data_IF_941456799660
#
_entry.id   IF_941456799660
#
_cell.length_a   1.000
_cell.length_b   1.000
_cell.length_c   1.000
_cell.angle_alpha   90.00
_cell.angle_beta   90.00
_cell.angle_gamma   90.00
#
_symmetry.space_group_name_H-M   'P 1'
#
loop_
_entity.id
_entity.type
_entity.pdbx_description
1 polymer ?
#
# COMPACT_ATOMS: atom_id res chain seq x y z
N UNK A 1 11.68 -25.03 62.38
CA UNK A 1 10.40 -24.67 61.87
C UNK A 1 10.95 -24.08 60.40
N UNK A 2 10.32 -23.93 59.26
CA UNK A 2 10.92 -24.11 58.10
C UNK A 2 10.35 -22.77 57.35
N UNK A 3 11.62 -21.97 56.88
CA UNK A 3 11.38 -20.62 56.03
C UNK A 3 11.50 -21.60 54.79
N UNK A 4 10.44 -21.20 53.92
CA UNK A 4 10.10 -21.65 52.60
C UNK A 4 11.05 -20.45 51.55
N UNK A 5 11.74 -21.52 50.51
CA UNK A 5 11.88 -21.06 49.25
C UNK A 5 11.26 -20.60 48.03
N UNK A 6 11.00 -19.78 47.62
CA UNK A 6 10.37 -19.86 46.44
C UNK A 6 11.12 -19.09 45.08
N UNK A 7 11.68 -19.96 44.40
CA UNK A 7 12.58 -19.61 42.82
C UNK A 7 11.31 -19.43 41.96
N UNK A 8 11.61 -17.85 41.13
CA UNK A 8 10.18 -17.54 40.39
C UNK A 8 11.67 -17.72 39.51
N UNK A 9 11.72 -18.57 38.48
CA UNK A 9 12.31 -18.86 36.98
C UNK A 9 11.25 -17.93 36.10
N UNK A 10 12.38 -16.96 35.40
CA UNK A 10 12.19 -16.77 34.43
C UNK A 10 11.22 -17.49 33.24
N UNK A 11 10.12 -16.77 32.86
CA UNK A 11 9.51 -17.49 31.50
C UNK A 11 9.58 -16.36 30.22
N UNK A 12 11.04 -16.48 29.77
CA UNK A 12 11.29 -15.91 28.54
C UNK A 12 10.82 -17.09 27.35
N UNK A 13 9.42 -16.57 26.82
CA UNK A 13 8.89 -17.49 25.35
C UNK A 13 8.64 -16.46 24.34
N UNK A 14 9.44 -16.75 23.82
CA UNK A 14 10.01 -16.92 22.24
C UNK A 14 8.54 -16.12 21.80
N UNK A 15 8.77 -14.84 21.37
CA UNK A 15 7.52 -14.07 20.35
C UNK A 15 8.27 -14.43 19.10
N UNK A 16 9.42 -14.74 18.60
CA UNK A 16 9.94 -14.80 17.37
C UNK A 16 9.57 -15.92 16.22
N UNK A 17 8.86 -16.93 16.94
CA UNK A 17 8.78 -18.32 16.23
C UNK A 17 7.49 -17.90 15.92
N UNK A 18 6.14 -17.01 16.42
CA UNK A 18 5.15 -16.82 15.84
C UNK A 18 4.90 -16.39 14.74
N UNK A 19 5.55 -15.32 15.03
CA UNK A 19 5.25 -13.94 13.50
C UNK A 19 6.13 -14.89 12.51
N UNK A 20 7.02 -16.13 12.53
CA UNK A 20 7.21 -16.65 11.63
C UNK A 20 6.17 -17.91 10.81
N UNK A 21 5.63 -18.12 11.84
CA UNK A 21 4.52 -18.96 11.47
C UNK A 21 3.28 -18.74 10.85
N UNK A 22 2.83 -17.64 10.95
CA UNK A 22 1.46 -16.79 10.28
C UNK A 22 1.99 -16.06 9.14
N UNK A 23 3.17 -15.79 8.83
CA UNK A 23 3.74 -14.87 6.93
C UNK A 23 3.71 -15.95 6.50
N UNK A 24 4.15 -17.38 6.64
CA UNK A 24 4.10 -18.63 5.89
C UNK A 24 2.80 -18.99 5.91
N UNK A 25 1.70 -18.83 6.43
CA UNK A 25 0.34 -19.09 6.43
C UNK A 25 -0.18 -18.26 5.54
N UNK A 26 -0.08 -16.93 5.55
CA UNK A 26 -0.84 -15.51 4.79
C UNK A 26 0.06 -14.81 3.86
N UNK A 27 0.63 -15.08 2.67
CA UNK A 27 1.15 -14.16 1.68
C UNK A 27 0.75 -13.03 1.57
N UNK A 28 1.44 -11.92 2.10
CA UNK A 28 1.13 -10.24 2.32
C UNK A 28 1.60 -10.09 0.70
N UNK A 29 0.87 -9.48 0.27
CA UNK A 29 0.70 -8.40 -0.77
C UNK A 29 1.69 -6.90 -0.92
N UNK A 30 2.89 -6.72 -1.48
CA UNK A 30 4.18 -5.59 -1.38
C UNK A 30 3.80 -4.60 -3.04
N UNK A 31 3.62 -3.55 -2.62
CA UNK A 31 3.58 -3.05 -4.04
C UNK A 31 3.77 -1.60 -3.49
N UNK A 32 4.59 -0.71 -3.66
CA UNK A 32 4.84 0.73 -3.48
C UNK A 32 3.53 1.55 -5.16
N UNK A 33 2.59 1.82 -3.90
CA UNK A 33 1.43 2.71 -4.74
C UNK A 33 1.69 3.77 -5.52
N UNK A 34 2.59 4.22 -4.97
CA UNK A 34 2.86 5.89 -4.85
C UNK A 34 3.85 5.64 -6.82
N UNK A 35 4.83 5.33 -6.72
CA UNK A 35 5.74 4.85 -7.45
C UNK A 35 5.23 3.73 -8.88
N UNK A 36 4.05 3.20 -8.31
CA UNK A 36 3.42 2.66 -9.63
C UNK A 36 2.69 3.67 -10.61
N UNK A 37 2.18 4.30 -9.20
CA UNK A 37 0.67 5.37 -10.23
C UNK A 37 1.75 6.27 -11.13
N UNK A 38 2.82 7.15 -10.60
CA UNK A 38 3.53 8.27 -10.83
C UNK A 38 4.41 7.81 -11.95
N UNK A 39 5.02 6.46 -12.02
CA UNK A 39 5.47 5.98 -13.39
C UNK A 39 4.74 5.88 -14.57
N UNK A 40 3.25 5.00 -14.11
CA UNK A 40 2.64 4.59 -15.36
C UNK A 40 1.65 6.36 -15.60
N UNK A 41 1.69 7.33 -14.73
CA UNK A 41 1.30 8.97 -15.34
C UNK A 41 2.01 9.34 -16.16
N UNK A 42 3.36 9.30 -15.85
CA UNK A 42 4.74 10.16 -16.30
C UNK A 42 4.77 9.22 -18.07
N UNK A 43 4.89 8.12 -17.59
CA UNK A 43 4.87 7.46 -18.94
C UNK A 43 4.08 7.35 -20.35
N UNK A 44 2.04 7.21 -19.56
CA UNK A 44 1.32 7.32 -20.54
C UNK A 44 0.66 8.72 -20.78
N UNK A 45 1.23 9.84 -20.74
CA UNK A 45 0.89 11.42 -21.20
C UNK A 45 0.64 12.53 -20.16
N UNK A 46 0.59 12.28 -18.45
CA UNK A 46 0.77 13.02 -17.90
C UNK A 46 1.39 13.58 -17.55
N UNK A 47 2.64 13.34 -17.88
CA UNK A 47 4.43 14.33 -18.29
C UNK A 47 3.80 16.09 -19.17
N UNK A 48 2.68 15.55 -20.31
CA UNK A 48 2.35 17.02 -20.92
C UNK A 48 0.95 16.89 -20.74
N UNK A 49 0.31 16.92 -19.34
CA UNK A 49 -0.54 16.78 -18.64
C UNK A 49 -1.82 16.47 -19.60
N UNK A 50 -2.07 15.84 -20.67
CA UNK A 50 -2.74 14.86 -21.11
C UNK A 50 -3.76 13.63 -20.89
N UNK A 51 -4.50 13.90 -19.78
CA UNK A 51 -5.30 13.07 -19.06
C UNK A 51 -6.11 11.76 -20.15
N UNK A 52 -6.39 12.30 -21.05
CA UNK A 52 -7.26 11.59 -22.48
C UNK A 52 -6.90 10.80 -22.84
N UNK A 53 -5.52 10.25 -23.03
CA UNK A 53 -4.14 9.47 -23.33
C UNK A 53 -3.88 8.64 -22.16
N UNK A 54 -3.85 9.13 -20.66
CA UNK A 54 -3.53 8.16 -19.65
C UNK A 54 -4.66 7.45 -19.57
N UNK A 55 -6.12 8.06 -19.64
CA UNK A 55 -7.84 7.37 -19.46
C UNK A 55 -7.83 6.36 -20.55
N UNK A 56 -7.27 6.21 -21.73
CA UNK A 56 -6.97 5.43 -22.31
C UNK A 56 -5.96 4.15 -21.97
N UNK A 57 -4.51 4.52 -21.53
CA UNK A 57 -4.17 3.40 -21.13
C UNK A 57 -4.38 2.55 -19.89
N UNK A 58 -5.19 3.12 -19.06
CA UNK A 58 -5.88 2.61 -17.59
C UNK A 58 -6.99 1.25 -18.38
N UNK A 59 -8.00 2.28 -19.24
CA UNK A 59 -8.73 1.39 -20.03
C UNK A 59 -8.25 0.00 -21.13
N UNK A 60 -7.13 0.43 -21.84
CA UNK A 60 -6.25 -0.62 -22.28
C UNK A 60 -5.35 -1.93 -20.96
N UNK A 61 -4.99 -1.58 -19.78
CA UNK A 61 -4.64 -2.36 -18.77
C UNK A 61 -5.39 -3.07 -18.00
N UNK A 62 -6.49 -2.29 -17.62
CA UNK A 62 -7.99 -2.61 -17.24
C UNK A 62 -8.40 -4.37 -18.04
N UNK A 63 -8.42 -4.08 -19.81
CA UNK A 63 -9.26 -4.62 -20.09
C UNK A 63 -8.25 -6.04 -20.34
N UNK A 64 -6.26 -5.89 -20.61
CA UNK A 64 -5.58 -6.74 -19.80
C UNK A 64 -5.79 -7.35 -19.02
N UNK A 65 -6.23 -6.93 -18.07
CA UNK A 65 -6.22 -7.52 -16.41
C UNK A 65 -7.38 -8.41 -16.57
N UNK A 66 -8.56 -8.32 -17.11
CA UNK A 66 -9.59 -8.61 -16.93
C UNK A 66 -9.45 -9.70 -17.68
N UNK A 67 -8.73 -9.66 -19.11
CA UNK A 67 -8.95 -11.10 -19.86
C UNK A 67 -8.02 -12.21 -19.34
N UNK A 68 -6.76 -11.60 -18.78
CA UNK A 68 -5.66 -12.31 -17.76
C UNK A 68 -6.06 -13.17 -16.73
N UNK A 69 -7.12 -12.34 -15.77
CA UNK A 69 -7.62 -13.08 -14.75
C UNK A 69 -8.96 -13.70 -15.35
N UNK A 70 -9.38 -13.75 -16.18
CA UNK A 70 -10.25 -14.48 -16.29
C UNK A 70 -12.02 -13.83 -16.06
N UNK A 71 -11.71 -12.72 -15.70
CA UNK A 71 -12.90 -11.96 -15.23
C UNK A 71 -13.47 -11.41 -15.78
N UNK A 72 -13.95 -11.69 -16.82
CA UNK A 72 -14.72 -10.52 -17.79
C UNK A 72 -16.26 -10.42 -17.46
N UNK A 73 -17.12 -9.45 -17.87
CA UNK A 73 -18.83 -8.94 -17.90
C UNK A 73 -19.04 -9.85 -18.47
N UNK A 74 -19.18 -11.20 -19.34
CA UNK A 74 -19.40 -12.08 -20.21
C UNK A 74 -19.54 -11.48 -22.09
N UNK A 75 -19.61 -12.16 -22.94
CA UNK A 75 -19.11 -11.97 -24.35
C UNK A 75 -20.48 -10.93 -25.11
N UNK A 76 -21.84 -11.16 -24.70
CA UNK A 76 -22.73 -10.79 -24.99
C UNK A 76 -24.34 -9.98 -24.26
N UNK A 77 -24.63 -10.41 -23.46
CA UNK A 77 -25.17 -9.71 -22.03
C UNK A 77 -24.23 -9.93 -20.93
N UNK A 78 -24.04 -7.89 -20.17
CA UNK A 78 -23.48 -7.58 -19.48
C UNK A 78 -23.71 -8.39 -18.09
N UNK A 79 -22.34 -9.03 -17.64
CA UNK A 79 -23.27 -9.82 -16.43
C UNK A 79 -21.67 -8.98 -15.27
N UNK A 80 -22.50 -8.23 -14.26
CA UNK A 80 -21.77 -7.79 -13.35
C UNK A 80 -21.22 -8.22 -12.49
N UNK A 81 -19.80 -8.53 -11.87
CA UNK A 81 -18.74 -9.24 -11.33
C UNK A 81 -17.91 -8.67 -10.49
N UNK A 82 -18.55 -8.35 -9.06
CA UNK A 82 -18.45 -7.37 -8.29
C UNK A 82 -17.14 -8.40 -7.92
N UNK A 83 -15.93 -7.60 -7.47
CA UNK A 83 -14.56 -8.26 -6.69
C UNK A 83 -14.93 -8.12 -5.47
N UNK A 84 -15.10 -9.03 -5.21
CA UNK A 84 -15.43 -9.35 -3.49
C UNK A 84 -14.10 -9.97 -2.54
N UNK A 85 -13.85 -9.60 -1.62
CA UNK A 85 -12.55 -10.53 -1.17
C UNK A 85 -12.39 -12.21 -0.60
N UNK A 86 -13.84 -12.69 -0.77
CA UNK A 86 -13.72 -14.11 -1.21
C UNK A 86 -13.35 -14.49 -2.85
N UNK A 87 -13.63 -13.56 -3.65
CA UNK A 87 -13.12 -13.73 -5.24
C UNK A 87 -11.64 -13.94 -5.28
N UNK A 88 -10.69 -12.93 -3.91
CA UNK A 88 -9.30 -12.98 -3.49
C UNK A 88 -8.81 -13.60 -2.49
N UNK A 89 -9.37 -14.49 -1.56
CA UNK A 89 -9.57 -15.73 -1.02
C UNK A 89 -9.67 -17.04 -1.81
N UNK A 90 -10.60 -17.22 -2.52
CA UNK A 90 -11.25 -18.69 -3.34
C UNK A 90 -10.51 -18.79 -4.16
N UNK A 91 -9.35 -18.43 -4.81
CA UNK A 91 -8.20 -18.82 -6.17
C UNK A 91 -7.42 -19.80 -4.83
N UNK A 92 -7.49 -19.59 -3.64
CA UNK A 92 -6.49 -20.12 -2.73
C UNK A 92 -7.36 -21.83 -2.59
N UNK A 93 -8.43 -21.62 -2.56
CA UNK A 93 -9.19 -22.68 -1.49
C UNK A 93 -9.58 -23.94 -3.11
N UNK A 94 -9.98 -23.27 -4.32
CA UNK A 94 -9.98 -24.18 -5.37
C UNK A 94 -8.88 -24.95 -6.26
N UNK A 95 -8.10 -24.19 -5.72
CA UNK A 95 -6.83 -24.79 -6.23
C UNK A 95 -6.09 -26.02 -5.06
N UNK A 96 -6.23 -25.76 -3.79
CA UNK A 96 -5.78 -26.41 -2.43
C UNK A 96 -6.35 -28.10 -2.82
N UNK A 97 -7.67 -27.65 -3.14
CA UNK A 97 -9.02 -29.20 -3.05
C UNK A 97 -8.29 -29.51 -4.57
N UNK A 98 -8.14 -28.84 -6.12
CA UNK A 98 -7.82 -29.61 -7.14
C UNK A 98 -6.07 -30.09 -6.87
N UNK A 99 -5.21 -30.06 -5.93
CA UNK A 99 -4.02 -30.21 -5.41
C UNK A 99 -4.07 -31.52 -4.46
N UNK A 100 -4.98 -31.54 -3.69
CA UNK A 100 -5.22 -32.52 -2.93
C UNK A 100 -6.18 -33.95 -3.67
N UNK A 101 -6.62 -33.41 -4.94
CA UNK A 101 -7.05 -34.54 -5.55
C UNK A 101 -6.01 -34.84 -6.49
N UNK A 102 -5.39 -34.23 -6.91
CA UNK A 102 -3.94 -34.56 -7.60
C UNK A 102 -2.97 -35.10 -6.96
N UNK A 103 -2.69 -35.05 -5.40
CA UNK A 103 -2.24 -35.57 -5.07
C UNK A 103 -2.58 -37.45 -4.05
N UNK A 104 -3.73 -37.28 -3.95
CA UNK A 104 -4.62 -38.17 -3.83
C UNK A 104 -4.20 -39.08 -5.11
N UNK A 105 -4.26 -38.90 -6.51
CA UNK A 105 -4.40 -39.86 -7.43
C UNK A 105 -3.00 -39.88 -7.71
N UNK A 106 -1.48 -39.05 -6.97
CA UNK A 106 -0.28 -39.26 -7.35
C UNK A 106 0.25 -40.31 -5.90
N UNK A 107 -0.56 -40.12 -5.18
CA UNK A 107 0.03 -41.23 -4.14
C UNK A 107 -0.76 -42.86 -4.59
N UNK A 108 -1.68 -43.21 -5.23
CA UNK A 108 -2.40 -43.77 -5.77
C UNK A 108 -1.50 -44.54 -7.10
N UNK A 109 -0.85 -43.76 -7.74
CA UNK A 109 0.02 -43.86 -8.86
C UNK A 109 1.68 -44.24 -8.21
N UNK A 110 1.78 -43.81 -6.92
CA UNK A 110 3.22 -43.85 -6.56
C UNK A 110 3.08 -45.55 -5.31
N UNK A 111 2.31 -46.35 -5.42
CA UNK A 111 1.83 -47.15 -4.73
C UNK A 111 2.67 -48.53 -6.12
N UNK A 112 2.58 -48.21 -7.05
CA UNK A 112 3.29 -49.34 -8.31
C UNK A 112 4.95 -48.96 -8.78
N UNK A 113 5.50 -48.33 -7.78
CA UNK A 113 7.28 -48.68 -8.25
C UNK A 113 8.38 -48.20 -7.88
N UNK A 114 8.64 -48.59 -6.55
CA UNK A 114 9.75 -48.75 -5.65
C UNK A 114 10.67 -49.27 -6.64
N UNK A 115 12.24 -48.25 -6.76
CA UNK A 115 13.46 -48.80 -6.21
C UNK A 115 14.43 -47.63 -7.05
N UNK A 116 15.43 -47.24 -5.97
CA UNK A 116 17.07 -46.42 -5.87
C UNK A 116 16.98 -44.84 -6.64
N UNK A 117 17.32 -44.17 -5.18
CA UNK A 117 18.50 -43.88 -4.94
C UNK A 117 18.98 -42.27 -5.69
N UNK A 118 19.11 -41.27 -5.24
CA UNK A 118 20.25 -40.35 -4.56
C UNK A 118 19.94 -39.05 -3.86
N UNK A 119 20.51 -38.42 -3.16
CA UNK A 119 20.28 -37.38 -2.36
C UNK A 119 21.27 -35.91 -2.65
N UNK A 120 20.30 -34.99 -3.18
CA UNK A 120 20.96 -33.19 -3.68
C UNK A 120 20.31 -31.84 -3.17
N UNK A 121 20.56 -31.63 -2.34
CA UNK A 121 20.31 -30.03 -2.11
C UNK A 121 19.24 -29.29 -2.53
N UNK A 122 18.42 -29.24 -1.64
CA UNK A 122 17.15 -28.32 -1.60
C UNK A 122 17.63 -26.93 -1.65
N UNK A 123 18.32 -26.14 -2.76
CA UNK A 123 17.91 -24.64 -2.65
C UNK A 123 16.56 -24.33 -2.29
N UNK A 124 16.03 -23.61 -1.46
CA UNK A 124 15.06 -23.51 -0.74
C UNK A 124 14.34 -21.85 -2.05
N UNK A 125 14.13 -22.82 -2.80
CA UNK A 125 12.76 -22.26 -3.87
C UNK A 125 11.84 -22.15 -3.52
N UNK A 126 11.23 -20.88 -3.30
CA UNK A 126 9.49 -20.60 -3.69
C UNK A 126 9.25 -21.72 -3.95
N UNK A 127 7.93 -22.59 -4.05
CA UNK A 127 7.51 -23.50 -5.30
C UNK A 127 6.87 -22.78 -5.87
N UNK A 128 6.70 -22.94 -6.99
CA UNK A 128 6.02 -22.11 -8.64
C UNK A 128 4.76 -21.95 -8.25
N UNK A 129 3.94 -22.45 -7.64
CA UNK A 129 2.38 -22.67 -7.11
C UNK A 129 2.12 -21.30 -6.29
N UNK A 130 3.04 -20.63 -5.68
CA UNK A 130 2.94 -19.62 -4.42
C UNK A 130 3.07 -18.21 -5.43
N UNK A 131 3.77 -18.72 -6.72
CA UNK A 131 4.17 -17.21 -7.21
C UNK A 131 2.73 -16.83 -8.24
N UNK A 132 2.38 -18.05 -8.97
CA UNK A 132 0.95 -18.22 -9.56
C UNK A 132 0.17 -17.25 -8.46
N UNK A 133 -0.08 -17.53 -7.21
CA UNK A 133 -1.27 -17.00 -6.40
C UNK A 133 -0.95 -15.71 -5.97
N UNK A 134 0.71 -15.45 -5.94
CA UNK A 134 0.60 -13.95 -5.80
C UNK A 134 0.48 -13.06 -6.70
N UNK A 135 0.55 -13.32 -7.97
CA UNK A 135 0.76 -12.84 -9.37
C UNK A 135 -0.86 -12.26 -9.57
N UNK A 136 -1.59 -13.85 -9.26
CA UNK A 136 -3.36 -13.25 -9.54
C UNK A 136 -3.85 -12.79 -8.26
N UNK A 137 -3.50 -12.13 -7.28
CA UNK A 137 -3.93 -11.69 -6.41
C UNK A 137 -3.53 -10.16 -6.55
N UNK A 138 -2.02 -9.83 -7.25
CA UNK A 138 -1.59 -8.61 -8.05
C UNK A 138 -2.33 -8.17 -8.87
N UNK A 139 -2.88 -8.76 -9.50
CA UNK A 139 -4.19 -8.33 -10.61
C UNK A 139 -4.99 -7.65 -10.49
N UNK A 140 -5.92 -8.83 -9.21
CA UNK A 140 -7.27 -8.06 -8.53
C UNK A 140 -6.56 -6.45 -8.13
N UNK A 141 -5.53 -6.76 -7.08
CA UNK A 141 -5.47 -5.11 -6.52
C UNK A 141 -5.36 -3.74 -7.63
N UNK A 142 -3.96 -4.64 -8.76
CA UNK A 142 -4.47 -3.48 -9.72
C UNK A 142 -5.36 -3.19 -10.66
N UNK A 143 -6.33 -4.34 -11.01
CA UNK A 143 -7.85 -3.86 -11.28
C UNK A 143 -8.45 -2.92 -10.63
N UNK A 144 -8.43 -3.14 -9.79
CA UNK A 144 -9.15 -1.83 -8.65
C UNK A 144 -8.31 -0.43 -8.70
N UNK A 145 -7.11 -0.35 -8.22
CA UNK A 145 -6.27 0.67 -8.78
C UNK A 145 -6.55 1.71 -10.00
N UNK A 146 -6.43 0.53 -11.20
CA UNK A 146 -6.42 1.07 -12.09
C UNK A 146 -7.91 1.44 -12.72
N UNK A 147 -9.08 1.10 -11.96
CA UNK A 147 -10.47 1.21 -12.32
C UNK A 147 -10.99 3.10 -11.47
N UNK A 148 -10.29 3.23 -10.30
CA UNK A 148 -10.04 4.53 -9.50
C UNK A 148 -9.07 5.21 -10.26
N UNK A 149 -7.98 5.25 -11.26
CA UNK A 149 -7.02 6.13 -11.67
C UNK A 149 -8.32 6.47 -12.95
N UNK A 150 -8.40 5.67 -13.79
CA UNK A 150 -9.11 5.96 -14.93
C UNK A 150 -10.50 6.79 -14.78
N UNK A 151 -11.37 6.52 -13.55
CA UNK A 151 -12.29 7.80 -13.27
C UNK A 151 -12.00 9.04 -12.31
N UNK A 152 -10.58 8.68 -11.74
CA UNK A 152 -10.33 10.07 -11.48
C UNK A 152 -9.60 10.77 -12.42
N UNK A 153 -8.37 10.17 -13.66
CA UNK A 153 -8.17 10.94 -14.67
C UNK A 153 -9.08 11.54 -15.72
N UNK A 154 -10.21 10.86 -15.86
CA UNK A 154 -11.96 11.29 -16.51
C UNK A 154 -12.18 12.29 -15.60
N UNK A 155 -12.02 12.73 -14.64
CA UNK A 155 -12.44 13.84 -13.50
C UNK A 155 -11.40 15.01 -14.40
N UNK A 156 -10.32 14.57 -14.28
CA UNK A 156 -8.98 15.95 -14.60
C UNK A 156 -9.07 15.93 -15.46
N UNK A 157 -9.68 15.52 -16.74
CA UNK A 157 -9.49 15.93 -18.33
C UNK A 157 -10.52 16.88 -17.96
N UNK A 158 -11.91 17.04 -17.57
CA UNK A 158 -12.56 17.87 -17.47
C UNK A 158 -12.55 19.06 -16.74
N UNK A 159 -11.49 18.59 -15.34
CA UNK A 159 -10.67 20.20 -14.96
C UNK A 159 -10.24 21.15 -15.36
N UNK A 160 -9.60 20.37 -16.17
CA UNK A 160 -7.96 21.17 -16.68
C UNK A 160 -8.53 21.51 -18.33
N UNK A 161 -9.96 21.52 -18.56
CA UNK A 161 -10.21 22.90 -20.19
C UNK A 161 -9.71 24.05 -19.72
N UNK A 162 -8.94 24.42 -20.60
CA UNK A 162 -8.98 25.95 -21.17
C UNK A 162 -9.75 26.79 -20.49
N UNK A 163 -10.99 26.62 -20.88
CA UNK A 163 -12.51 27.50 -20.60
C UNK A 163 -13.14 27.39 -19.45
N UNK A 164 -12.23 26.20 -18.05
CA UNK A 164 -13.03 25.60 -17.46
C UNK A 164 -14.09 24.80 -17.51
N UNK A 165 -14.57 24.16 -16.63
CA UNK A 165 -15.71 22.79 -16.49
C UNK A 165 -17.34 24.00 -16.65
N UNK A 166 -18.24 23.59 -17.89
CA UNK A 166 -19.39 24.30 -17.36
C UNK A 166 -20.12 23.21 -16.67
N UNK A 167 -21.16 24.23 -15.88
CA UNK A 167 -22.08 23.42 -14.45
C UNK A 167 -22.36 21.67 -14.78
N UNK A 168 -22.73 21.51 -16.15
CA UNK A 168 -23.32 20.02 -16.36
C UNK A 168 -21.86 19.36 -16.66
N UNK A 169 -20.69 19.82 -16.82
CA UNK A 169 -19.21 19.34 -17.03
C UNK A 169 -18.64 19.02 -15.49
N UNK A 170 -19.14 19.74 -14.98
CA UNK A 170 -18.99 19.97 -13.07
C UNK A 170 -19.27 18.85 -12.72
N UNK A 171 -20.75 18.86 -12.78
CA UNK A 171 -21.65 17.83 -12.13
C UNK A 171 -21.34 16.38 -12.30
N UNK A 172 -20.91 16.14 -13.78
CA UNK A 172 -20.52 15.15 -14.03
C UNK A 172 -18.98 15.04 -13.86
N UNK A 173 -17.53 15.56 -13.71
CA UNK A 173 -16.31 15.56 -13.18
C UNK A 173 -16.96 15.10 -11.45
N UNK A 174 -17.65 16.11 -10.41
CA UNK A 174 -18.07 15.34 -9.20
C UNK A 174 -18.65 13.95 -9.11
N UNK A 175 -19.53 13.43 -10.47
CA UNK A 175 -20.10 12.36 -10.51
C UNK A 175 -18.82 11.02 -10.99
N UNK A 176 -17.68 11.27 -11.41
CA UNK A 176 -16.23 10.39 -11.85
C UNK A 176 -15.59 10.83 -10.91
N UNK A 177 -15.41 11.46 -10.12
CA UNK A 177 -14.41 12.04 -8.58
C UNK A 177 -15.12 11.02 -7.42
N UNK A 178 -16.97 10.93 -7.34
CA UNK A 178 -17.30 10.25 -6.48
C UNK A 178 -17.17 8.05 -6.73
N UNK A 179 -17.03 8.07 -8.07
CA UNK A 179 -16.72 6.43 -8.42
C UNK A 179 -15.26 6.72 -8.38
N UNK A 180 -14.41 7.23 -8.32
CA UNK A 180 -12.74 6.95 -7.95
C UNK A 180 -12.43 6.80 -6.50
N UNK A 181 -13.17 7.55 -5.72
CA UNK A 181 -13.61 7.64 -4.09
C UNK A 181 -13.91 6.05 -3.83
N UNK A 182 -15.21 5.73 -4.47
CA UNK A 182 -15.34 4.27 -4.32
C UNK A 182 -14.62 3.34 -4.76
N UNK A 183 -13.71 3.33 -5.60
CA UNK A 183 -12.61 2.37 -6.37
C UNK A 183 -11.68 2.74 -4.99
N UNK A 184 -11.32 3.91 -4.81
CA UNK A 184 -9.79 3.64 -3.58
C UNK A 184 -10.86 3.27 -2.51
N UNK A 185 -11.67 3.41 -1.57
CA UNK A 185 -12.05 2.96 -0.77
C UNK A 185 -12.07 1.31 -0.83
N UNK A 186 -12.25 0.78 -1.91
CA UNK A 186 -12.46 -0.82 -2.19
C UNK A 186 -11.14 -1.02 -1.98
N UNK A 187 -10.19 -0.41 -2.34
CA UNK A 187 -9.05 -0.78 -2.45
C UNK A 187 -8.01 -0.66 -1.51
N UNK A 188 -8.26 0.20 -0.51
CA UNK A 188 -7.55 0.45 0.66
C UNK A 188 -8.17 -0.94 1.27
N UNK A 189 -9.54 -1.40 1.89
CA UNK A 189 -10.11 -2.10 2.70
C UNK A 189 -9.66 -3.77 2.06
N UNK A 190 -9.35 -4.00 0.62
CA UNK A 190 -8.37 -4.98 0.05
C UNK A 190 -7.17 -5.07 0.54
N UNK A 191 -6.65 -4.03 0.80
CA UNK A 191 -4.94 -3.89 1.14
C UNK A 191 -4.90 -3.84 2.49
N UNK A 192 -6.08 -3.47 3.34
CA UNK A 192 -5.85 -3.88 4.81
C UNK A 192 -5.76 -5.41 5.39
N UNK A 193 -6.44 -6.24 4.24
CA UNK A 193 -6.57 -7.42 4.78
C UNK A 193 -5.21 -7.95 4.08
N UNK A 194 -5.12 -7.74 2.98
CA UNK A 194 -4.34 -8.34 1.86
C UNK A 194 -2.70 -8.12 1.81
N UNK A 195 -2.72 -6.77 1.73
CA UNK A 195 -1.24 -5.50 2.00
C UNK A 195 -0.22 -5.90 3.19
N UNK A 196 0.60 -5.93 2.35
CA UNK A 196 2.24 -5.73 4.06
C UNK A 196 1.41 -4.41 4.46
N UNK A 197 2.40 -4.17 5.86
CA UNK A 197 1.94 -3.08 6.49
C UNK A 197 2.31 -1.59 5.76
N UNK A 198 2.96 -1.55 4.88
CA UNK A 198 3.38 -0.42 3.85
C UNK A 198 2.40 0.07 2.69
N UNK A 199 1.98 -1.33 1.79
CA UNK A 199 0.70 -1.26 1.00
C UNK A 199 -0.40 -0.75 1.63
N UNK A 200 -0.69 -1.07 2.40
CA UNK A 200 -2.04 -0.55 3.00
C UNK A 200 -1.86 0.80 4.18
N UNK A 201 -0.88 1.21 4.15
CA UNK A 201 -1.01 2.96 4.39
C UNK A 201 -0.76 3.44 3.11
N UNK A 202 -0.06 2.93 2.44
CA UNK A 202 0.07 3.90 0.94
C UNK A 202 -1.27 3.89 0.54
N UNK A 203 -1.94 2.65 0.34
CA UNK A 203 -3.29 2.21 -0.09
C UNK A 203 -4.73 3.53 1.01
N UNK A 204 -4.32 3.68 2.30
CA UNK A 204 -5.22 4.60 2.99
C UNK A 204 -4.91 5.94 2.43
N UNK A 205 -3.48 6.19 1.88
CA UNK A 205 -3.09 7.81 2.05
C UNK A 205 -3.90 7.58 0.61
N UNK A 206 -3.75 6.95 -0.34
CA UNK A 206 -4.65 7.37 -1.98
C UNK A 206 -5.98 7.42 -1.67
N UNK A 207 -6.75 6.73 -0.85
CA UNK A 207 -7.97 6.39 -0.52
C UNK A 207 -8.54 8.34 -0.01
N UNK A 208 -7.51 8.44 0.93
CA UNK A 208 -7.77 10.00 1.50
C UNK A 208 -7.55 10.91 0.54
N UNK A 209 -6.77 10.68 -0.14
CA UNK A 209 -6.16 11.73 -1.05
C UNK A 209 -7.35 11.51 -2.22
N UNK A 210 -7.89 10.74 -2.99
CA UNK A 210 -9.32 10.74 -3.63
C UNK A 210 -10.09 11.18 -2.98
N UNK A 211 -10.88 10.84 -1.66
CA UNK A 211 -11.49 11.62 -0.95
C UNK A 211 -11.60 13.59 -1.10
N UNK A 212 -10.71 13.98 -0.32
CA UNK A 212 -10.09 15.35 -0.28
C UNK A 212 -10.20 15.75 -1.78
N UNK A 213 -9.93 15.33 -2.76
CA UNK A 213 -10.64 15.78 -4.05
C UNK A 213 -12.09 15.61 -4.64
N UNK A 214 -12.13 14.66 -3.84
CA UNK A 214 -14.04 14.90 -4.02
C UNK A 214 -14.41 16.27 -3.22
N UNK A 215 -14.45 16.27 -2.10
CA UNK A 215 -14.59 16.98 -0.99
C UNK A 215 -14.67 18.84 -1.77
N UNK A 216 -12.98 18.86 -2.36
CA UNK A 216 -12.48 19.93 -2.98
C UNK A 216 -13.30 20.38 -4.02
N UNK A 217 -13.77 19.40 -4.66
CA UNK A 217 -14.76 20.29 -6.19
C UNK A 217 -16.34 20.05 -5.60
N UNK A 218 -16.26 19.57 -4.58
CA UNK A 218 -17.75 19.91 -4.35
C UNK A 218 -18.34 21.08 -3.08
N UNK A 219 -16.73 21.94 -2.86
CA UNK A 219 -17.32 22.98 -2.19
C UNK A 219 -17.99 22.90 -0.95
N UNK A 220 -17.43 21.70 0.01
CA UNK A 220 -18.92 21.33 1.06
C UNK A 220 -17.63 20.93 1.94
N UNK A 221 -17.74 21.06 3.11
CA UNK A 221 -17.02 20.25 4.77
C UNK A 221 -15.37 20.55 3.94
N UNK A 222 -14.91 21.35 4.08
CA UNK A 222 -13.89 21.97 4.09
C UNK A 222 -13.10 21.49 5.06
N UNK A 223 -13.24 21.30 6.48
CA UNK A 223 -12.69 20.74 7.61
C UNK A 223 -12.52 18.94 7.30
N UNK A 224 -13.43 18.52 6.43
CA UNK A 224 -12.84 16.87 6.56
C UNK A 224 -12.18 16.60 4.80
N UNK A 225 -12.17 17.86 4.08
CA UNK A 225 -11.08 17.64 3.18
C UNK A 225 -9.54 17.49 3.45
N UNK A 226 -9.75 18.88 4.52
CA UNK A 226 -8.45 19.18 5.16
C UNK A 226 -7.72 18.35 5.81
N UNK A 227 -8.38 17.21 6.69
CA UNK A 227 -8.14 16.17 7.57
C UNK A 227 -7.66 15.10 6.37
N UNK A 228 -8.40 14.90 5.42
CA UNK A 228 -8.32 14.24 4.33
C UNK A 228 -6.66 14.38 3.68
N UNK A 229 -6.67 15.76 3.35
CA UNK A 229 -5.06 16.24 2.63
C UNK A 229 -4.09 16.20 3.87
N UNK A 230 -4.52 16.82 4.94
CA UNK A 230 -2.92 16.45 6.10
C UNK A 230 -3.02 15.11 6.52
N UNK A 231 -3.95 14.32 6.61
CA UNK A 231 -3.53 12.32 6.89
C UNK A 231 -2.99 12.59 5.71
N UNK A 232 -3.17 12.54 3.76
CA UNK A 232 -2.67 11.78 3.28
C UNK A 232 -0.94 12.60 3.25
N UNK A 233 -0.66 13.77 3.23
CA UNK A 233 0.37 14.56 3.72
C UNK A 233 1.59 13.63 4.54
N UNK A 234 0.41 13.37 5.65
CA UNK A 234 1.46 12.86 6.77
C UNK A 234 2.26 10.95 6.40
N UNK A 235 1.12 10.94 5.78
CA UNK A 235 1.59 9.38 5.24
C UNK A 235 3.14 9.28 4.97
N UNK A 236 2.72 10.10 3.51
CA UNK A 236 3.62 10.44 2.26
C UNK A 236 5.08 11.73 2.88
N UNK A 237 5.09 12.16 4.07
CA UNK A 237 5.84 12.66 4.26
C UNK A 237 6.90 11.55 5.37
N UNK A 238 6.42 10.98 5.92
CA UNK A 238 6.44 9.93 6.93
C UNK A 238 7.42 8.64 5.98
N UNK A 239 6.79 8.39 4.83
CA UNK A 239 7.35 7.47 4.10
C UNK A 239 8.46 7.86 3.05
N UNK A 240 8.89 9.39 3.15
CA UNK A 240 9.68 9.46 2.19
C UNK A 240 11.07 10.30 3.15
N UNK A 241 10.82 9.99 4.63
CA UNK A 241 12.19 9.23 5.41
C UNK A 241 12.64 8.57 5.03
N UNK A 242 12.05 6.86 4.68
CA UNK A 242 12.32 5.79 4.86
C UNK A 242 12.48 4.83 3.37
N UNK A 243 13.53 4.88 2.90
CA UNK A 243 13.52 4.18 1.34
C UNK A 243 14.96 4.52 0.61
N UNK A 244 14.60 4.09 -0.65
CA UNK A 244 15.26 4.67 -1.90
C UNK A 244 15.05 5.70 -2.51
N UNK A 245 16.27 6.22 -3.11
CA UNK A 245 16.41 7.62 -3.56
C UNK A 245 14.84 8.08 -4.13
N UNK A 246 14.45 7.10 -5.18
CA UNK A 246 13.28 7.41 -6.11
C UNK A 246 12.16 7.40 -5.36
N UNK A 247 11.83 7.14 -3.99
CA UNK A 247 10.56 6.79 -3.18
C UNK A 247 10.69 8.21 -2.48
N UNK A 248 11.87 8.62 -2.31
CA UNK A 248 11.87 10.14 -1.77
C UNK A 248 11.58 10.94 -2.10
N UNK A 249 11.66 10.98 -3.68
CA UNK A 249 11.38 12.32 -4.70
C UNK A 249 10.18 12.23 -4.50
N UNK A 250 9.66 10.94 -4.91
CA UNK A 250 8.49 10.62 -5.18
C UNK A 250 7.08 11.26 -3.84
N UNK A 251 7.61 11.24 -2.98
CA UNK A 251 7.35 11.53 -1.85
C UNK A 251 7.10 13.48 -1.67
N UNK A 252 7.94 13.72 -1.76
CA UNK A 252 7.98 14.66 -1.69
C UNK A 252 7.93 15.52 -2.91
N UNK A 253 7.32 15.52 -4.04
CA UNK A 253 6.69 15.98 -4.91
C UNK A 253 5.20 15.97 -5.04
N UNK A 254 5.17 14.82 -4.08
CA UNK A 254 3.52 13.86 -4.01
C UNK A 254 2.89 15.24 -2.67
N UNK A 255 3.77 15.17 -1.39
CA UNK A 255 3.47 16.40 -0.80
C UNK A 255 3.65 17.55 -0.96
N UNK A 256 3.99 18.24 -2.07
CA UNK A 256 4.58 19.45 -2.76
C UNK A 256 3.18 19.39 -3.69
N UNK A 257 2.38 18.65 -4.16
CA UNK A 257 1.04 18.42 -4.96
C UNK A 257 0.16 18.72 -4.45
N UNK A 258 -0.22 18.58 -2.60
CA UNK A 258 -0.96 18.30 -1.73
C UNK A 258 -1.17 20.14 -0.97
N UNK A 259 0.00 20.78 -1.37
CA UNK A 259 0.08 22.07 -0.07
C UNK A 259 -1.05 22.99 -0.67
N UNK A 260 -0.96 23.26 -2.65
CA UNK A 260 -1.91 23.80 -2.51
C UNK A 260 -2.95 24.35 -2.17
N UNK A 261 -3.71 22.61 -2.23
CA UNK A 261 -5.18 22.42 -1.86
C UNK A 261 -5.12 21.95 -0.02
N UNK A 262 -4.18 22.05 0.87
CA UNK A 262 -4.29 22.61 2.21
C UNK A 262 -3.81 23.90 2.56
N UNK A 263 -3.44 24.30 2.04
CA UNK A 263 -3.51 25.93 1.81
C UNK A 263 -4.90 26.66 1.77
N UNK A 264 -5.51 26.26 0.31
CA UNK A 264 -6.99 26.61 0.07
C UNK A 264 -8.11 26.15 1.02
N UNK A 265 -7.99 25.28 1.70
CA UNK A 265 -8.79 24.47 2.40
C UNK A 265 -9.14 25.03 3.68
N UNK A 266 -7.64 25.90 4.44
CA UNK A 266 -7.05 26.73 5.53
C UNK A 266 -7.66 28.25 5.46
N UNK A 267 -7.28 28.58 4.15
CA UNK A 267 -7.92 29.94 3.69
C UNK A 267 -9.53 29.83 3.64
N UNK A 268 -10.48 29.03 3.22
CA UNK A 268 -11.73 28.80 3.26
C UNK A 268 -12.65 28.98 4.41
N UNK A 269 -11.78 27.72 5.43
CA UNK A 269 -12.10 27.22 7.11
C UNK A 269 -12.47 29.24 7.72
N UNK A 270 -11.55 30.21 7.41
CA UNK A 270 -11.06 31.12 7.76
C UNK A 270 -9.86 31.34 8.62
N UNK A 271 -8.57 30.32 8.74
CA UNK A 271 -7.81 30.68 9.19
C UNK A 271 -7.00 32.12 7.98
N UNK A 272 -7.13 33.17 8.17
CA UNK A 272 -6.49 34.02 7.50
C UNK A 272 -5.52 34.76 9.13
N UNK A 273 -4.63 34.12 8.90
CA UNK A 273 -3.44 34.92 9.22
C UNK A 273 -1.96 33.75 8.82
N UNK A 274 -1.70 34.37 8.23
CA UNK A 274 -0.14 33.89 7.48
C UNK A 274 1.20 33.69 8.98
N UNK A 275 1.16 32.49 8.86
CA UNK A 275 2.35 31.81 9.14
C UNK A 275 2.50 30.90 9.03
N UNK A 276 3.84 30.43 7.80
CA UNK A 276 3.92 29.36 7.39
C UNK A 276 4.61 28.15 8.39
N UNK A 277 4.82 28.31 9.70
CA UNK A 277 5.08 28.21 11.31
C UNK A 277 4.10 27.53 11.75
N UNK A 278 3.25 27.25 11.67
CA UNK A 278 2.21 26.45 12.38
C UNK A 278 1.39 25.21 11.46
N UNK A 279 2.18 24.91 10.74
CA UNK A 279 1.75 23.26 10.70
C UNK A 279 2.46 22.40 11.02
N UNK A 280 2.81 22.45 12.35
CA UNK A 280 3.57 21.70 13.13
C UNK A 280 2.26 20.96 14.28
N UNK A 281 1.04 21.69 14.40
CA UNK A 281 -0.29 21.53 15.26
C UNK A 281 -0.62 19.61 14.44
N UNK A 282 0.32 18.67 14.82
CA UNK A 282 -0.30 17.44 14.46
C UNK A 282 -0.86 17.08 16.08
N UNK A 283 -1.01 17.81 17.21
CA UNK A 283 -1.37 17.27 18.48
C UNK A 283 -2.51 17.20 18.34
N UNK A 284 -3.70 18.31 17.81
CA UNK A 284 -4.97 18.17 18.22
C UNK A 284 -6.30 17.13 17.66
N UNK A 285 -5.76 16.05 17.38
CA UNK A 285 -6.78 15.04 17.17
C UNK A 285 -7.00 13.90 17.47
N UNK A 286 -7.35 13.70 18.66
CA UNK A 286 -7.20 12.53 19.81
C UNK A 286 -8.66 11.70 19.31
N UNK A 287 -8.32 10.73 19.10
CA UNK A 287 -9.18 9.52 18.43
C UNK A 287 -8.55 8.31 18.14
N UNK A 288 -9.39 6.75 18.47
CA UNK A 288 -9.24 5.80 18.52
C UNK A 288 -8.56 5.10 17.40
N UNK A 289 -8.75 6.13 15.92
CA UNK A 289 -8.87 5.76 14.72
C UNK A 289 -7.28 6.40 14.26
N UNK A 290 -6.72 7.25 15.01
CA UNK A 290 -5.64 8.09 14.94
C UNK A 290 -4.49 7.30 15.54
N UNK A 291 -5.12 6.72 16.57
CA UNK A 291 -4.06 5.89 17.28
C UNK A 291 -3.49 4.74 16.68
N UNK A 292 -4.64 3.73 16.02
CA UNK A 292 -4.77 2.76 15.26
C UNK A 292 -3.95 3.26 13.79
N UNK A 293 -3.85 4.61 13.24
CA UNK A 293 -2.92 5.20 12.27
C UNK A 293 -1.43 5.22 12.95
N UNK A 294 -1.40 6.06 13.77
CA UNK A 294 0.46 5.88 14.62
C UNK A 294 1.22 4.91 14.67
N UNK A 295 0.10 3.63 14.81
CA UNK A 295 0.66 2.17 15.38
C UNK A 295 1.04 1.02 14.22
N UNK A 296 -0.14 1.92 12.79
CA UNK A 296 0.57 1.29 11.83
C UNK A 296 1.78 1.62 11.09
N UNK A 297 2.00 3.16 10.99
CA UNK A 297 3.06 3.88 11.06
C UNK A 297 4.49 3.43 11.50
N UNK A 298 4.18 3.89 12.96
CA UNK A 298 5.23 2.87 13.65
C UNK A 298 5.63 1.32 13.80
N UNK A 299 4.40 0.48 13.04
CA UNK A 299 4.92 -0.87 12.22
C UNK A 299 5.85 -0.84 11.00
N UNK A 300 5.30 0.10 10.03
CA UNK A 300 5.94 0.36 8.83
C UNK A 300 7.67 0.81 9.11
N UNK A 301 7.48 1.61 9.93
CA UNK A 301 9.37 2.53 10.12
C UNK A 301 10.07 1.46 11.02
N UNK A 302 9.84 0.68 11.33
CA UNK A 302 10.26 -0.54 12.18
C UNK A 302 10.66 -1.55 11.03
N UNK A 303 9.61 -2.09 9.93
CA UNK A 303 9.84 -3.00 9.17
C UNK A 303 11.07 -2.57 8.60
N UNK A 304 11.13 -1.01 7.93
CA UNK A 304 11.86 -0.23 7.38
C UNK A 304 13.02 0.34 7.80
N UNK A 305 13.45 0.21 9.07
CA UNK A 305 14.42 0.14 9.91
C UNK A 305 15.36 -1.11 9.86
N UNK A 306 14.26 -1.99 10.01
CA UNK A 306 14.78 -3.37 10.02
C UNK A 306 15.83 -3.77 8.92
N UNK A 307 14.93 -3.60 7.72
CA UNK A 307 15.65 -3.75 6.00
C UNK A 307 16.88 -2.74 5.97
N UNK A 308 17.00 -1.53 6.68
CA UNK A 308 18.19 -0.94 6.22
C UNK A 308 18.93 -1.17 7.13
N UNK A 309 18.76 -1.36 8.92
CA UNK A 309 19.55 -2.15 9.28
C UNK A 309 20.04 -3.51 9.02
N UNK A 310 19.65 -4.53 8.24
CA UNK A 310 20.09 -5.97 7.40
C UNK A 310 20.84 -5.40 6.58
N UNK A 311 21.08 -4.24 5.57
CA UNK A 311 22.09 -3.90 4.82
C UNK A 311 23.58 -3.08 5.23
N UNK A 312 22.61 -2.21 6.10
CA UNK A 312 24.05 -1.95 6.76
C UNK A 312 25.15 -2.97 7.86
N UNK A 313 26.11 -3.07 7.02
CA UNK A 313 27.38 -4.20 7.65
C UNK A 313 28.06 -3.21 8.59
N UNK A 314 28.06 -1.95 8.49
CA UNK A 314 29.24 -1.33 8.68
C UNK A 314 28.85 0.46 8.67
N UNK A 315 29.28 0.79 10.06
CA UNK A 315 29.34 2.39 10.58
C UNK A 315 30.28 3.02 10.35
N UNK A 316 30.24 4.34 10.21
CA UNK A 316 31.55 5.09 10.25
C UNK A 316 30.92 6.16 11.23
N UNK A 317 32.06 6.81 12.04
CA UNK A 317 31.87 7.60 13.32
C UNK A 317 33.61 8.20 13.22
N UNK A 318 33.25 9.58 12.97
CA UNK A 318 34.86 10.59 13.06
C UNK A 318 35.78 10.24 12.13
N UNK A 319 34.82 9.59 10.82
CA UNK A 319 36.24 8.93 10.21
C UNK A 319 36.67 8.00 9.85
N UNK A 320 36.62 7.09 11.02
CA UNK A 320 36.63 5.31 11.28
C UNK A 320 35.52 4.55 10.88
N UNK A 321 35.78 3.39 10.76
CA UNK A 321 34.94 2.71 10.06
C UNK A 321 34.56 1.08 11.52
N UNK A 322 33.58 0.96 11.87
CA UNK A 322 33.22 -0.01 12.80
C UNK A 322 32.67 -0.88 12.25
N UNK A 323 32.70 -2.29 11.83
CA UNK A 323 32.12 -3.35 11.33
C UNK A 323 30.92 -3.79 12.85
N UNK A 324 29.36 -3.97 12.26
CA UNK A 324 28.63 -4.18 13.32
C UNK A 324 28.20 -5.59 12.38
N UNK A 325 28.07 -6.70 13.22
CA UNK A 325 27.14 -8.04 13.43
C UNK A 325 26.20 -8.28 13.88
N UNK A 326 25.78 -7.49 15.32
CA UNK A 326 24.44 -7.46 16.16
C UNK A 326 23.06 -6.81 15.17
N UNK A 327 22.57 -7.43 14.51
CA UNK A 327 20.87 -6.73 14.23
C UNK A 327 20.22 -5.70 15.09
N UNK A 328 20.59 -6.09 16.19
CA UNK A 328 19.57 -5.26 17.22
C UNK A 328 20.58 -3.77 17.23
N UNK A 329 21.77 -3.90 17.62
CA UNK A 329 22.85 -2.85 17.54
C UNK A 329 22.40 -1.78 16.38
N UNK A 330 22.31 -2.30 14.69
CA UNK A 330 22.36 -1.26 13.89
C UNK A 330 20.68 -0.59 13.69
N UNK A 331 19.70 -1.20 14.37
CA UNK A 331 18.38 -1.01 13.91
C UNK A 331 18.30 0.51 15.40
N UNK A 332 19.21 0.15 16.30
CA UNK A 332 19.42 1.37 17.65
C UNK A 332 20.20 2.25 16.94
N UNK A 333 21.44 2.52 16.32
CA UNK A 333 22.58 3.41 15.42
C UNK A 333 21.33 4.17 14.62
N UNK A 334 20.58 2.99 13.73
CA UNK A 334 19.91 3.82 12.93
C UNK A 334 18.63 5.17 13.27
N UNK A 335 17.78 4.43 14.01
CA UNK A 335 16.75 5.29 15.41
C UNK A 335 17.88 6.24 16.07
N UNK A 336 19.38 6.37 16.74
CA UNK A 336 19.87 7.23 17.41
C UNK A 336 19.89 8.09 15.65
N UNK A 337 20.03 7.82 14.89
CA UNK A 337 20.68 9.11 13.79
C UNK A 337 19.70 10.17 13.27
N UNK A 338 18.55 9.43 13.23
CA UNK A 338 17.59 10.02 12.81
C UNK A 338 17.12 11.13 13.53
N UNK A 339 16.86 11.08 15.51
CA UNK A 339 17.00 11.96 16.17
C UNK A 339 18.08 13.05 15.89
N UNK A 340 18.93 12.72 15.23
CA UNK A 340 20.08 13.55 15.24
C UNK A 340 20.15 14.74 14.05
N UNK A 341 19.54 14.10 13.21
CA UNK A 341 18.89 14.54 11.89
C UNK A 341 17.66 15.38 11.74
N UNK A 342 16.68 14.86 12.75
CA UNK A 342 15.14 16.11 12.81
C UNK A 342 15.33 17.14 13.93
#
# INVERSE_FOLDING_TARGET
MMAKGNDVTAMEIDEQNSTASDQIANPKFSVNVLQLLKSAQMQHGLRFGDYTRYRRYCTARLRRLYKSLKFTHGRGKYTKRNITLSTVTEVRVQMVDAIMQLHKMSQYNMLLKVDKAYPTVLHHQIPGQYQITVLQLAGFLHLVLYAAERAWSHAMEKKTLPDGPNPRQRSYLIGRLRKAVKWATHFQELCSIKGDSRTSLEAEAYASYMKGNLLFEQDQQWDIALKCFKGARAVYEELGKYGDLENQVLCRERVEELEPSIRYCLHKIGESNLQTSELAQIGEMEGPALDLFKAKLEAVMAEARSQQAASMTEFHWLGHRFPISNAKTRVSILKGRFLLEA
#
